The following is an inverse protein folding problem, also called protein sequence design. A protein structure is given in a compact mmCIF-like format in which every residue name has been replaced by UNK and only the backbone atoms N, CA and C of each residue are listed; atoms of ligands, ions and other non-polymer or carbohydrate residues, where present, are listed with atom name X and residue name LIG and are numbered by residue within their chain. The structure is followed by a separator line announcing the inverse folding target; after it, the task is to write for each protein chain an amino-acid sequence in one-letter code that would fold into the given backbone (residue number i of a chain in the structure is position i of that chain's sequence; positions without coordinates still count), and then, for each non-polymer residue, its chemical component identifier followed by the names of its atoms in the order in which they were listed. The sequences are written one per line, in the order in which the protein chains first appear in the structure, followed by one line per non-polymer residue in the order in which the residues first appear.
data_IF_124526962844
#
_entry.id   IF_124526962844
#
_cell.length_a   1.000
_cell.length_b   1.000
_cell.length_c   1.000
_cell.angle_alpha   90.00
_cell.angle_beta   90.00
_cell.angle_gamma   90.00
#
_symmetry.space_group_name_H-M   'P 1'
#
loop_
_entity.id
_entity.type
_entity.pdbx_description
1 polymer ?
#
# COMPACT_ATOMS: atom_id res chain seq x y z
N UNK A 1 7.74 8.19 9.20
CA UNK A 1 6.34 8.47 8.31
C UNK A 1 6.87 10.09 8.69
N UNK A 2 6.71 10.60 10.16
CA UNK A 2 6.81 11.81 10.60
C UNK A 2 7.65 12.78 9.66
N UNK A 3 8.97 12.57 9.92
CA UNK A 3 10.22 13.05 9.01
C UNK A 3 9.65 13.16 7.84
N UNK A 4 9.37 11.88 6.89
CA UNK A 4 9.07 11.76 5.80
C UNK A 4 7.66 13.56 5.25
N UNK A 5 6.86 13.54 5.81
CA UNK A 5 6.17 14.33 5.81
C UNK A 5 6.99 15.48 5.95
N UNK A 6 7.33 16.25 7.16
CA UNK A 6 7.79 17.03 7.34
C UNK A 6 9.03 17.66 5.84
N UNK A 7 9.55 16.78 5.58
CA UNK A 7 10.63 16.60 4.86
C UNK A 7 10.30 17.06 2.65
N UNK A 8 9.14 16.62 2.97
CA UNK A 8 8.46 15.82 1.59
C UNK A 8 7.01 17.06 1.25
N UNK A 9 6.75 17.44 2.35
CA UNK A 9 5.24 17.77 2.20
C UNK A 9 4.03 16.44 2.38
N UNK A 10 2.87 17.10 2.05
CA UNK A 10 1.49 16.25 1.88
C UNK A 10 0.88 16.76 0.88
N UNK A 11 0.25 15.94 -0.40
CA UNK A 11 -0.94 16.21 -1.06
C UNK A 11 -2.12 15.95 -0.54
N UNK A 12 -2.84 16.69 -0.76
CA UNK A 12 -4.36 17.08 -0.45
C UNK A 12 -5.32 16.19 -1.96
N UNK A 13 -6.49 15.51 -1.43
CA UNK A 13 -6.89 14.66 -2.69
C UNK A 13 -8.09 15.74 -3.19
N UNK A 14 -7.48 16.28 -3.87
CA UNK A 14 -8.03 17.14 -4.65
C UNK A 14 -8.21 17.19 -6.13
N UNK A 15 -8.57 17.01 -6.79
CA UNK A 15 -8.83 16.71 -8.68
C UNK A 15 -8.32 18.04 -9.13
N UNK A 16 -7.79 17.82 -10.09
CA UNK A 16 -7.07 18.66 -11.20
C UNK A 16 -8.08 18.79 -11.98
N UNK A 17 -8.76 17.78 -12.63
CA UNK A 17 -9.86 17.31 -13.66
C UNK A 17 -10.40 15.83 -13.78
N UNK A 18 -11.18 16.14 -14.97
CA UNK A 18 -12.01 13.92 -14.79
C UNK A 18 -11.40 14.31 -16.24
N UNK A 19 -10.79 12.90 -16.77
CA UNK A 19 -11.05 12.28 -17.69
C UNK A 19 -12.38 12.16 -18.80
N UNK A 20 -12.49 12.89 -20.08
CA UNK A 20 -13.41 12.47 -21.11
C UNK A 20 -13.85 11.65 -21.48
N UNK A 21 -15.35 10.48 -21.28
CA UNK A 21 -15.41 9.13 -21.87
C UNK A 21 -15.31 8.53 -20.47
N UNK A 22 -14.90 8.49 -19.10
CA UNK A 22 -14.88 7.83 -17.77
C UNK A 22 -16.18 8.25 -16.76
N UNK A 23 -15.87 7.14 -15.68
CA UNK A 23 -17.25 7.59 -14.91
C UNK A 23 -17.35 8.35 -14.14
N UNK A 24 -16.18 9.40 -13.91
CA UNK A 24 -16.17 10.16 -13.09
C UNK A 24 -16.16 11.29 -13.55
N UNK A 25 -16.23 11.89 -15.54
CA UNK A 25 -17.04 12.71 -16.03
C UNK A 25 -18.72 12.90 -16.01
N UNK A 26 -18.99 11.47 -16.24
CA UNK A 26 -20.47 10.92 -15.80
C UNK A 26 -21.06 10.97 -14.67
N UNK A 27 -20.30 11.35 -13.71
CA UNK A 27 -21.51 11.11 -12.29
C UNK A 27 -21.44 12.91 -11.99
N UNK A 28 -20.55 13.83 -12.93
CA UNK A 28 -20.44 14.98 -12.40
C UNK A 28 -19.18 15.59 -11.60
N UNK A 29 -18.42 14.87 -11.35
CA UNK A 29 -17.64 15.10 -10.62
C UNK A 29 -16.35 16.30 -11.65
N UNK A 30 -15.89 17.74 -10.97
CA UNK A 30 -15.04 18.58 -11.30
C UNK A 30 -14.12 18.81 -10.92
N UNK A 31 -12.91 19.88 -11.86
CA UNK A 31 -11.71 20.26 -11.18
C UNK A 31 -12.41 20.93 -9.84
N UNK A 32 -11.06 20.83 -9.16
CA UNK A 32 -11.04 21.22 -7.48
C UNK A 32 -12.46 20.65 -6.46
N UNK A 33 -12.98 19.59 -6.80
CA UNK A 33 -13.17 18.36 -5.87
C UNK A 33 -12.27 17.67 -4.75
N UNK A 34 -12.72 17.94 -3.80
CA UNK A 34 -11.86 16.94 -2.67
C UNK A 34 -12.17 16.04 -2.59
N UNK A 35 -11.77 14.85 -2.64
CA UNK A 35 -12.11 13.49 -2.56
C UNK A 35 -11.84 13.34 -0.65
N UNK A 36 -13.49 13.21 -0.08
CA UNK A 36 -12.95 13.09 1.43
C UNK A 36 -13.21 10.93 1.26
N UNK A 37 -14.37 10.41 0.84
CA UNK A 37 -14.17 9.11 0.68
C UNK A 37 -14.24 8.31 -0.10
N UNK A 38 -14.32 7.39 -0.19
CA UNK A 38 -14.36 5.71 -1.24
C UNK A 38 -15.17 5.04 -0.64
N UNK A 39 -16.12 4.83 -0.77
CA UNK A 39 -17.48 3.52 0.01
C UNK A 39 -17.15 4.08 1.27
N UNK A 40 -16.33 2.44 2.09
CA UNK A 40 -16.49 3.16 3.93
C UNK A 40 -14.87 3.46 3.71
N UNK A 41 -14.26 3.50 2.81
CA UNK A 41 -12.76 4.11 3.37
C UNK A 41 -12.36 5.68 2.98
N UNK A 42 -11.93 6.64 3.92
CA UNK A 42 -11.66 7.76 4.26
C UNK A 42 -10.36 7.77 3.45
N UNK A 43 -10.37 9.21 2.52
CA UNK A 43 -9.24 9.54 1.43
C UNK A 43 -8.30 10.48 2.32
N UNK A 44 -7.02 10.22 2.29
CA UNK A 44 -6.30 11.76 3.05
C UNK A 44 -5.69 12.30 1.88
N UNK A 45 -5.17 11.31 1.21
CA UNK A 45 -4.03 12.24 0.37
C UNK A 45 -4.69 11.43 -0.96
N UNK A 46 -4.32 11.66 -2.23
CA UNK A 46 -4.60 11.36 -3.90
C UNK A 46 -4.01 10.10 -4.39
N UNK A 47 -3.21 10.09 -3.67
CA UNK A 47 -2.36 8.39 -4.06
C UNK A 47 -3.27 7.11 -3.49
N UNK A 48 -3.95 7.71 -2.13
CA UNK A 48 -4.99 6.53 -1.89
C UNK A 48 -6.35 6.19 -2.88
N UNK A 49 -6.65 7.15 -3.77
CA UNK A 49 -7.65 7.31 -4.50
C UNK A 49 -7.40 6.14 -5.97
N UNK A 50 -6.12 5.84 -6.15
CA UNK A 50 -5.29 5.54 -7.07
C UNK A 50 -5.28 4.19 -6.95
N UNK A 51 -5.16 3.83 -5.44
CA UNK A 51 -4.84 3.13 -5.02
C UNK A 51 -5.81 1.80 -4.67
N UNK A 52 -6.36 2.72 -4.10
CA UNK A 52 -8.13 2.29 -3.51
C UNK A 52 -8.83 1.51 -5.26
N UNK A 53 -9.06 2.18 -6.10
CA UNK A 53 -8.94 1.93 -7.22
C UNK A 53 -8.44 0.48 -7.88
N UNK A 54 -7.27 0.42 -7.86
CA UNK A 54 -6.39 -0.68 -8.34
C UNK A 54 -6.71 -1.98 -7.00
N UNK A 55 -6.91 -1.57 -5.59
CA UNK A 55 -7.48 -2.69 -5.10
C UNK A 55 -9.19 -3.30 -5.56
N UNK A 56 -9.67 -2.46 -6.28
CA UNK A 56 -11.68 -2.68 -6.49
C UNK A 56 -11.94 -2.32 -7.58
N UNK A 57 -10.61 -3.39 -8.22
CA UNK A 57 -10.70 -3.16 -9.60
C UNK A 57 -11.90 -3.71 -10.41
N UNK A 58 -12.30 -2.40 -11.32
CA UNK A 58 -13.87 -2.48 -11.96
C UNK A 58 -15.02 -2.73 -11.20
N UNK A 59 -14.79 -2.70 -9.91
CA UNK A 59 -16.42 -2.27 -8.93
C UNK A 59 -16.83 -1.12 -9.03
N UNK A 60 -18.18 -0.60 -8.73
CA UNK A 60 -18.57 0.13 -8.93
C UNK A 60 -18.39 1.22 -7.49
N UNK A 61 -18.06 2.16 -7.56
CA UNK A 61 -17.50 3.05 -6.05
C UNK A 61 -18.55 3.94 -5.71
N UNK A 62 -18.94 4.28 -4.35
CA UNK A 62 -19.61 5.85 -3.91
C UNK A 62 -18.03 6.45 -3.46
N UNK A 63 -18.39 7.80 -4.19
CA UNK A 63 -17.03 8.46 -3.70
C UNK A 63 -18.36 9.69 -3.03
N UNK A 64 -17.50 9.85 -2.17
CA UNK A 64 -17.79 11.45 -1.22
C UNK A 64 -17.40 12.40 -1.62
N UNK A 65 -17.45 13.74 -1.73
CA UNK A 65 -16.43 14.60 -1.76
C UNK A 65 -17.36 16.00 -1.77
N UNK A 66 -16.31 16.85 -1.35
CA UNK A 66 -16.33 18.62 -1.52
C UNK A 66 -15.89 19.19 -2.27
N UNK A 67 -17.21 20.28 -2.37
CA UNK A 67 -17.09 21.55 -3.38
C UNK A 67 -17.92 22.55 -2.89
N UNK A 68 -17.36 23.62 -2.79
CA UNK A 68 -17.73 24.70 -2.46
C UNK A 68 -18.35 24.95 -0.82
N UNK A 69 -17.50 24.05 -0.18
CA UNK A 69 -17.83 23.64 1.56
C UNK A 69 -18.78 22.73 1.76
N UNK A 70 -19.72 22.43 0.22
CA UNK A 70 -21.02 21.03 0.78
C UNK A 70 -20.06 19.92 0.78
N UNK A 71 -20.63 18.89 1.12
CA UNK A 71 -20.82 17.09 0.87
C UNK A 71 -21.65 16.91 -0.38
N UNK A 72 -20.86 16.38 -1.19
CA UNK A 72 -21.73 15.22 -2.26
C UNK A 72 -21.25 13.98 -2.30
N UNK A 73 -22.24 13.09 -2.92
CA UNK A 73 -22.10 11.85 -3.30
C UNK A 73 -22.47 11.32 -4.56
N UNK A 74 -21.08 11.18 -5.43
CA UNK A 74 -21.26 10.17 -6.96
C UNK A 74 -21.22 8.43 -6.81
N UNK A 75 -21.81 8.38 -7.43
CA UNK A 75 -21.62 7.29 -7.78
C UNK A 75 -20.88 7.26 -8.91
N UNK A 76 -20.00 6.21 -9.42
CA UNK A 76 -18.75 6.29 -10.33
C UNK A 76 -18.79 4.63 -10.13
N UNK A 77 -18.59 4.25 -12.10
CA UNK A 77 -18.55 3.04 -12.54
C UNK A 77 -16.87 3.01 -13.25
N UNK A 78 -16.35 2.54 -12.85
CA UNK A 78 -14.88 2.26 -13.18
C UNK A 78 -15.00 1.86 -14.76
N UNK A 79 -14.74 2.44 -15.77
CA UNK A 79 -14.35 1.90 -17.37
C UNK A 79 -13.05 1.66 -17.74
N UNK A 80 -12.89 0.34 -18.54
CA UNK A 80 -11.39 -0.58 -18.67
C UNK A 80 -10.78 0.17 -19.73
N UNK A 81 -9.76 0.79 -19.75
CA UNK A 81 -8.47 1.52 -20.64
C UNK A 81 -8.10 0.39 -21.30
N UNK A 82 -8.01 0.45 -22.24
CA UNK A 82 -7.53 -0.79 -23.39
C UNK A 82 -6.10 -0.12 -23.49
N UNK A 83 -5.39 0.88 -23.41
CA UNK A 83 -4.07 1.42 -23.51
C UNK A 83 -3.67 1.33 -22.16
N UNK A 84 -4.01 1.24 -21.10
CA UNK A 84 -3.53 1.37 -19.71
C UNK A 84 -3.53 0.32 -19.36
N UNK A 85 -4.27 -1.07 -19.76
CA UNK A 85 -4.75 -2.54 -19.27
C UNK A 85 -5.39 -2.67 -18.30
N UNK A 86 -6.28 -1.54 -17.37
CA UNK A 86 -6.83 -1.26 -16.06
C UNK A 86 -7.97 -0.21 -16.47
N UNK A 87 -8.47 -1.07 -15.52
CA UNK A 87 -9.86 -0.01 -14.68
C UNK A 87 -9.50 1.66 -14.19
N UNK A 88 -10.61 2.28 -14.70
CA UNK A 88 -9.63 4.00 -14.31
C UNK A 88 -11.51 4.19 -13.96
N UNK A 89 -11.38 4.84 -12.68
CA UNK A 89 -12.57 6.09 -12.67
C UNK A 89 -12.51 7.45 -13.44
N UNK A 90 -10.88 7.71 -13.87
CA UNK A 90 -11.28 8.75 -14.67
C UNK A 90 -10.79 10.64 -14.09
N UNK A 91 -10.46 10.44 -13.13
CA UNK A 91 -9.79 11.10 -11.98
C UNK A 91 -8.40 11.65 -12.33
N UNK A 92 -7.97 12.97 -12.63
CA UNK A 92 -6.86 13.34 -12.33
C UNK A 92 -6.27 14.15 -11.05
N UNK A 93 -5.44 13.75 -10.55
CA UNK A 93 -5.19 14.13 -9.05
C UNK A 93 -4.09 15.35 -9.48
N UNK A 94 -4.29 16.66 -8.36
CA UNK A 94 -3.46 17.79 -8.10
C UNK A 94 -2.29 16.40 -7.46
N UNK A 95 -1.19 16.75 -7.40
CA UNK A 95 0.48 16.24 -6.81
C UNK A 95 1.13 17.23 -6.23
N UNK A 96 0.45 18.12 -5.96
CA UNK A 96 1.71 19.45 -5.25
C UNK A 96 1.37 19.20 -3.93
N UNK A 97 2.76 19.34 -3.30
CA UNK A 97 2.85 19.06 -2.19
C UNK A 97 2.95 20.34 -1.03
N UNK A 98 2.16 20.00 -0.08
CA UNK A 98 2.15 21.51 0.52
C UNK A 98 3.00 21.33 2.04
N UNK A 99 3.49 22.38 2.78
CA UNK A 99 4.26 21.93 3.79
C UNK A 99 2.76 22.34 5.04
N UNK A 100 3.03 21.44 5.74
CA UNK A 100 2.00 21.90 6.89
C UNK A 100 3.09 22.13 8.56
N UNK A 101 2.10 22.48 9.51
CA UNK A 101 2.78 22.88 10.87
C UNK A 101 2.95 21.47 11.68
N UNK A 102 3.34 21.48 12.69
CA UNK A 102 4.14 20.55 13.23
C UNK A 102 2.57 19.38 13.69
N UNK A 103 1.19 19.63 13.86
CA UNK A 103 -0.20 19.11 13.95
C UNK A 103 -0.41 18.42 12.43
N UNK A 104 -0.33 19.36 11.76
CA UNK A 104 -0.68 18.32 10.24
C UNK A 104 0.51 17.53 9.69
N UNK A 105 1.95 17.42 10.22
CA UNK A 105 2.90 16.45 10.35
C UNK A 105 2.84 15.43 10.83
N UNK A 106 2.04 15.15 12.24
CA UNK A 106 2.02 14.64 13.37
C UNK A 106 0.64 13.50 12.33
N UNK A 107 -0.61 14.16 12.08
CA UNK A 107 -1.62 13.63 11.59
C UNK A 107 -1.70 13.20 10.46
N UNK A 108 -0.63 14.00 9.42
CA UNK A 108 -0.44 13.02 8.01
C UNK A 108 0.72 12.31 8.30
N UNK A 109 1.58 12.26 8.86
CA UNK A 109 2.43 11.41 9.13
C UNK A 109 1.87 9.57 9.79
N UNK A 110 0.55 9.86 10.50
CA UNK A 110 0.01 8.84 11.06
C UNK A 110 -0.87 8.53 9.66
N UNK A 111 -1.18 9.25 8.46
CA UNK A 111 -1.72 8.66 7.69
C UNK A 111 -1.45 7.92 6.40
N UNK A 112 0.09 8.15 6.32
CA UNK A 112 1.16 7.71 5.94
C UNK A 112 1.39 6.29 6.46
N UNK A 113 1.06 6.12 7.31
CA UNK A 113 1.68 4.71 7.97
C UNK A 113 0.10 3.97 7.61
N UNK A 114 -1.24 4.62 8.20
CA UNK A 114 -2.30 3.79 7.71
C UNK A 114 -2.40 3.53 6.22
N UNK A 115 -2.16 4.11 5.33
CA UNK A 115 -2.16 3.90 3.94
C UNK A 115 -0.90 3.02 4.07
N UNK A 116 0.12 2.99 4.15
CA UNK A 116 1.45 1.47 4.03
C UNK A 116 0.67 0.25 4.49
N UNK A 117 0.34 0.49 5.66
CA UNK A 117 -0.14 -0.73 5.96
C UNK A 117 -1.67 -1.45 5.35
N UNK A 118 -2.57 -0.15 5.21
CA UNK A 118 -3.99 -0.65 3.88
C UNK A 118 -3.48 -1.57 2.59
N UNK A 119 -2.17 -0.54 2.06
CA UNK A 119 -1.74 -1.46 0.72
C UNK A 119 -0.79 -2.50 1.22
N UNK A 120 -0.29 -3.25 2.31
CA UNK A 120 0.70 -4.43 2.80
C UNK A 120 -0.62 -5.48 2.43
N UNK A 121 -1.98 -5.16 3.18
CA UNK A 121 -2.64 -5.60 4.04
C UNK A 121 -3.52 -5.91 2.28
N UNK A 122 -3.83 -5.46 1.57
CA UNK A 122 -4.70 -5.56 0.39
C UNK A 122 -3.85 -6.43 -0.87
N UNK A 123 -2.15 -6.17 -1.00
CA UNK A 123 -1.71 -7.33 -1.68
C UNK A 123 -1.32 -8.16 -0.72
N UNK A 124 -1.16 -8.59 0.28
CA UNK A 124 -1.66 -9.91 0.70
C UNK A 124 -2.67 -10.53 0.25
N UNK A 125 -4.27 -9.70 0.68
CA UNK A 125 -5.07 -10.31 0.11
C UNK A 125 -5.07 -11.02 -1.03
N UNK A 126 -4.81 -10.24 -2.32
CA UNK A 126 -4.38 -9.99 -3.81
C UNK A 126 -4.12 -11.60 -3.93
N UNK A 127 -2.87 -11.25 -2.93
CA UNK A 127 -1.83 -12.82 -3.36
C UNK A 127 -3.02 -14.34 -2.51
N UNK A 128 -3.06 -14.12 -1.55
CA UNK A 128 -3.82 -15.27 -1.45
C UNK A 128 -5.53 -15.61 -1.90
N UNK A 129 -5.77 -14.65 -2.53
CA UNK A 129 -7.47 -14.76 -3.71
C UNK A 129 -6.67 -15.20 -5.21
N UNK A 130 -5.25 -15.24 -5.07
CA UNK A 130 -4.63 -15.72 -6.89
C UNK A 130 -4.63 -14.45 -7.80
N UNK A 131 -5.01 -13.52 -7.54
CA UNK A 131 -5.04 -12.49 -8.09
C UNK A 131 -3.51 -11.79 -8.61
N UNK A 132 -2.34 -12.08 -8.00
CA UNK A 132 -1.16 -11.78 -8.15
C UNK A 132 -0.62 -13.01 -7.78
N UNK A 133 0.48 -13.57 -8.46
CA UNK A 133 0.63 -14.83 -8.81
C UNK A 133 2.70 -14.52 -8.08
N UNK A 134 2.98 -15.74 -7.35
CA UNK A 134 4.07 -15.60 -6.86
C UNK A 134 5.53 -15.17 -7.62
N UNK A 135 5.33 -15.31 -8.79
CA UNK A 135 5.77 -14.53 -10.10
C UNK A 135 6.06 -12.37 -9.62
N UNK A 136 4.81 -11.98 -9.22
CA UNK A 136 4.37 -10.55 -9.17
C UNK A 136 5.14 -10.53 -7.62
N UNK A 137 6.02 -11.00 -7.23
CA UNK A 137 6.48 -11.00 -5.74
C UNK A 137 7.85 -10.46 -5.62
N UNK A 138 8.17 -9.77 -5.27
CA UNK A 138 9.39 -9.16 -5.19
C UNK A 138 10.32 -9.35 -3.94
N UNK A 139 11.51 -10.02 -4.06
CA UNK A 139 12.59 -10.81 -3.08
C UNK A 139 13.44 -9.95 -3.06
N UNK A 140 14.11 -10.15 -2.00
CA UNK A 140 15.65 -9.58 -1.81
C UNK A 140 16.25 -8.89 -3.02
N UNK A 141 16.20 -9.24 -3.86
CA UNK A 141 17.25 -9.11 -5.08
C UNK A 141 16.55 -7.91 -5.95
N UNK A 142 15.27 -8.10 -6.20
CA UNK A 142 14.08 -7.12 -7.04
C UNK A 142 14.27 -5.72 -5.95
N UNK A 143 14.14 -5.92 -4.26
CA UNK A 143 14.00 -4.92 -3.52
C UNK A 143 15.44 -4.34 -3.68
N UNK A 144 16.85 -4.73 -3.91
CA UNK A 144 17.85 -3.83 -4.07
C UNK A 144 18.04 -3.59 -5.13
N UNK A 145 17.39 -3.93 -6.52
CA UNK A 145 17.78 -3.78 -7.84
C UNK A 145 16.72 -2.42 -7.87
N UNK A 146 15.48 -2.49 -7.15
CA UNK A 146 14.51 -1.13 -6.83
C UNK A 146 15.01 -0.02 -6.01
N UNK A 147 15.84 -0.19 -5.02
CA UNK A 147 16.53 0.55 -4.00
C UNK A 147 17.49 1.45 -4.79
N UNK A 148 18.57 0.66 -5.76
CA UNK A 148 19.80 1.28 -6.79
C UNK A 148 19.04 2.28 -7.88
N UNK A 149 17.57 1.86 -8.19
CA UNK A 149 17.02 2.45 -9.45
C UNK A 149 17.03 3.71 -8.97
N UNK A 150 15.79 3.99 -7.67
CA UNK A 150 15.32 5.08 -7.24
C UNK A 150 16.65 5.59 -6.73
N UNK A 151 17.67 5.64 -6.25
CA UNK A 151 19.16 6.17 -5.66
C UNK A 151 18.97 6.94 -6.95
N UNK A 152 19.60 6.03 -8.13
CA UNK A 152 20.19 6.85 -9.15
C UNK A 152 19.37 7.63 -10.00
N UNK A 153 18.27 7.55 -9.88
CA UNK A 153 17.30 8.70 -10.87
C UNK A 153 17.19 9.60 -9.46
N UNK A 154 17.04 9.59 -8.04
CA UNK A 154 16.74 10.56 -7.16
C UNK A 154 18.31 11.52 -7.20
N UNK A 155 19.50 11.24 -7.65
CA UNK A 155 20.44 11.78 -7.33
C UNK A 155 20.89 12.91 -8.45
N UNK A 156 19.94 12.58 -9.27
CA UNK A 156 19.81 13.41 -11.01
C UNK A 156 19.54 15.01 -10.21
N UNK A 157 17.92 14.93 -9.08
CA UNK A 157 17.51 15.69 -8.78
C UNK A 157 17.92 16.12 -7.50
N UNK A 158 18.90 15.86 -7.11
CA UNK A 158 19.91 16.20 -5.98
C UNK A 158 19.83 15.36 -4.63
N UNK A 159 20.38 15.95 -3.64
CA UNK A 159 20.59 15.10 -2.14
C UNK A 159 19.28 14.96 -1.23
N UNK A 160 18.84 16.05 -1.49
CA UNK A 160 17.25 16.23 -0.67
C UNK A 160 16.32 15.13 -1.44
N UNK A 161 16.30 15.00 -2.55
CA UNK A 161 15.23 14.20 -2.99
C UNK A 161 15.71 12.71 -2.88
N UNK A 162 17.25 12.53 -2.75
CA UNK A 162 17.68 11.02 -2.48
C UNK A 162 17.03 10.76 -1.07
N UNK A 163 17.44 11.90 -0.02
CA UNK A 163 16.68 11.51 1.51
C UNK A 163 15.97 11.24 1.26
N UNK A 164 14.54 11.88 0.94
CA UNK A 164 13.25 12.10 0.66
C UNK A 164 12.76 10.68 0.24
N UNK A 165 13.44 10.00 -0.72
CA UNK A 165 12.93 9.10 -1.67
C UNK A 165 13.15 7.56 -0.43
N UNK A 166 14.60 7.26 -0.24
CA UNK A 166 15.34 6.57 0.40
C UNK A 166 13.75 6.59 2.05
N UNK A 167 14.24 7.79 2.81
CA UNK A 167 12.85 7.79 3.80
C UNK A 167 11.29 7.00 3.65
N UNK A 168 10.94 7.18 2.07
CA UNK A 168 9.87 6.53 1.47
C UNK A 168 9.46 4.88 1.43
N UNK A 169 10.71 4.37 0.78
CA UNK A 169 11.78 3.35 0.71
C UNK A 169 11.81 2.42 2.15
N UNK A 170 12.24 3.23 2.81
CA UNK A 170 12.64 2.80 4.55
C UNK A 170 10.77 2.63 4.93
N UNK A 171 9.93 3.40 4.96
CA UNK A 171 9.03 3.31 5.78
C UNK A 171 7.75 2.47 4.80
N UNK A 172 7.92 1.88 3.47
CA UNK A 172 7.31 1.04 2.76
C UNK A 172 7.74 0.01 3.49
N UNK A 173 9.42 -0.63 3.60
CA UNK A 173 9.53 -1.85 3.87
C UNK A 173 9.20 -2.02 5.37
N UNK A 174 9.44 -1.00 6.07
CA UNK A 174 9.47 -0.96 7.65
C UNK A 174 7.66 -1.70 7.55
N UNK A 175 7.07 -1.23 6.99
CA UNK A 175 5.60 -0.79 7.15
C UNK A 175 4.94 -2.99 6.63
N UNK A 176 5.69 -3.35 5.50
CA UNK A 176 5.57 -4.31 5.04
C UNK A 176 5.64 -5.26 5.79
N UNK A 177 7.31 -5.15 6.74
CA UNK A 177 7.84 -6.42 7.79
C UNK A 177 6.57 -6.03 9.21
N UNK A 178 6.28 -4.97 9.41
CA UNK A 178 5.32 -4.83 10.71
C UNK A 178 3.95 -5.68 10.35
N UNK A 179 3.64 -5.35 9.13
CA UNK A 179 2.77 -6.27 8.59
C UNK A 179 2.66 -7.98 8.72
N UNK A 180 3.66 -8.67 8.15
CA UNK A 180 4.27 -9.62 8.11
C UNK A 180 4.53 -10.38 9.04
N UNK A 181 5.11 -9.37 9.97
CA UNK A 181 5.35 -10.42 11.26
C UNK A 181 3.83 -10.49 12.20
N UNK A 182 3.10 -9.63 11.82
CA UNK A 182 1.66 -9.91 12.44
C UNK A 182 1.17 -11.03 11.97
N UNK A 183 1.26 -12.01 11.15
CA UNK A 183 0.94 -12.69 10.42
C UNK A 183 0.62 -13.96 11.23
N UNK A 184 -0.23 -14.82 11.42
CA UNK A 184 -0.63 -15.84 11.96
C UNK A 184 0.34 -17.30 11.62
N UNK A 185 1.84 -17.28 10.64
CA UNK A 185 2.75 -17.91 10.45
C UNK A 185 3.74 -18.43 11.47
N UNK A 186 3.47 -20.10 11.57
CA UNK A 186 5.19 -20.37 12.43
C UNK A 186 6.12 -19.40 12.31
N UNK A 187 7.21 -18.91 13.52
CA UNK A 187 8.44 -18.32 13.28
C UNK A 187 8.08 -16.96 13.16
N UNK A 188 7.24 -16.25 12.90
CA UNK A 188 6.53 -14.85 12.86
C UNK A 188 6.46 -14.38 14.73
N UNK A 189 6.20 -13.37 14.94
CA UNK A 189 5.76 -12.55 16.17
C UNK A 189 4.48 -12.51 16.39
N UNK A 190 3.77 -12.91 15.21
CA UNK A 190 2.21 -13.71 15.23
C UNK A 190 1.89 -14.63 14.96
N UNK A 191 2.70 -15.83 14.89
CA UNK A 191 2.57 -17.12 14.80
C UNK A 191 2.53 -17.14 16.87
N UNK A 192 3.20 -16.82 17.22
CA UNK A 192 3.57 -17.25 18.30
C UNK A 192 1.79 -16.54 19.61
N UNK A 193 1.89 -15.00 18.68
CA UNK A 193 0.71 -14.37 19.90
C UNK A 193 -0.81 -15.51 19.13
N UNK A 194 -1.00 -16.13 18.13
CA UNK A 194 -1.50 -17.05 17.54
C UNK A 194 -1.49 -18.60 18.68
N UNK A 195 -0.05 -18.83 18.59
CA UNK A 195 -0.28 -20.29 19.30
C UNK A 195 -0.19 -19.73 21.06
N UNK A 196 -0.45 -18.52 21.28
CA UNK A 196 -0.43 -18.04 23.29
C UNK A 196 -2.31 -18.08 22.93
N UNK A 197 -2.83 -17.76 21.93
CA UNK A 197 -4.21 -17.45 22.04
C UNK A 197 -4.89 -19.53 22.00
N UNK A 198 -4.20 -20.30 21.42
CA UNK A 198 -4.57 -21.48 21.22
C UNK A 198 -4.61 -21.92 22.95
N UNK A 199 -3.65 -21.69 23.55
CA UNK A 199 -3.05 -21.88 24.67
C UNK A 199 -4.44 -21.73 25.80
N UNK A 200 -4.81 -20.38 25.94
CA UNK A 200 -5.63 -20.04 26.27
C UNK A 200 -6.97 -20.47 26.41
N UNK A 201 -7.70 -20.84 25.03
CA UNK A 201 -8.79 -21.37 24.82
C UNK A 201 -8.69 -23.07 25.57
N UNK A 202 -7.60 -23.39 25.03
CA UNK A 202 -7.53 -25.16 25.89
C UNK A 202 -7.55 -25.18 27.34
N UNK A 203 -7.15 -23.94 28.40
CA UNK A 203 -6.57 -24.02 29.52
C UNK A 203 -5.24 -24.60 29.56
N UNK A 204 -4.65 -24.97 28.76
CA UNK A 204 -3.51 -25.85 28.90
C UNK A 204 -2.35 -25.26 28.10
N UNK A 205 -0.89 -25.14 28.37
CA UNK A 205 0.00 -24.69 27.59
C UNK A 205 0.83 -25.56 26.57
N UNK A 206 0.93 -25.40 25.59
CA UNK A 206 1.98 -26.41 24.62
C UNK A 206 3.10 -26.86 25.40
N UNK A 207 3.51 -28.25 24.91
CA UNK A 207 4.74 -28.65 25.41
C UNK A 207 6.18 -27.54 25.15
N UNK A 208 6.83 -27.64 25.71
CA UNK A 208 8.22 -26.76 24.40
C UNK A 208 8.61 -27.23 23.52
N UNK A 209 8.97 -28.39 23.73
CA UNK A 209 9.13 -29.43 22.30
C UNK A 209 8.39 -29.39 21.16
N UNK A 210 6.78 -29.11 21.15
CA UNK A 210 5.47 -28.79 20.36
C UNK A 210 5.80 -27.42 19.70
N UNK A 211 6.07 -26.40 20.37
CA UNK A 211 6.17 -24.94 20.25
C UNK A 211 7.64 -24.91 19.23
N UNK A 212 8.82 -25.52 19.75
CA UNK A 212 9.38 -25.62 18.75
C UNK A 212 9.79 -26.73 17.64
N UNK A 213 9.06 -27.85 17.15
CA UNK A 213 8.86 -28.03 16.17
C UNK A 213 8.11 -27.41 15.35
N UNK A 214 6.85 -26.79 15.38
CA UNK A 214 5.95 -25.46 14.72
C UNK A 214 6.98 -24.73 14.38
N UNK A 215 7.91 -23.98 14.71
CA UNK A 215 8.61 -23.04 15.07
C UNK A 215 9.62 -23.23 13.89
N UNK A 216 10.26 -24.43 14.04
CA UNK A 216 11.32 -25.12 13.43
C UNK A 216 10.89 -25.29 12.00
N UNK A 217 9.54 -25.95 11.60
CA UNK A 217 8.88 -26.12 10.35
C UNK A 217 8.38 -24.93 9.52
N UNK A 218 8.12 -24.13 10.16
CA UNK A 218 7.56 -22.47 9.81
C UNK A 218 8.63 -22.22 9.43
N UNK A 219 9.88 -22.19 10.27
CA UNK A 219 11.35 -21.40 9.70
C UNK A 219 11.58 -22.05 8.28
N UNK A 220 11.55 -23.50 8.09
CA UNK A 220 12.02 -24.35 6.87
C UNK A 220 11.54 -23.85 5.94
N UNK A 221 9.68 -23.43 5.77
CA UNK A 221 9.08 -23.15 4.48
C UNK A 221 9.32 -21.44 4.43
N UNK A 222 9.47 -20.98 5.40
CA UNK A 222 9.97 -19.34 5.06
C UNK A 222 11.19 -19.83 3.87
N UNK A 223 12.40 -20.34 4.46
CA UNK A 223 13.12 -20.13 4.15
C UNK A 223 13.15 -20.98 2.66
N UNK A 224 12.87 -21.72 2.65
CA UNK A 224 12.64 -22.80 1.07
C UNK A 224 11.73 -21.50 0.18
N UNK A 225 10.62 -20.81 0.78
CA UNK A 225 9.85 -19.25 0.12
C UNK A 225 11.31 -19.08 -0.23
N UNK A 226 11.93 -18.31 0.48
CA UNK A 226 12.92 -17.37 0.51
C UNK A 226 13.98 -17.37 -1.00
N UNK A 227 14.22 -18.76 -0.80
CA UNK A 227 15.34 -19.40 -2.21
C UNK A 227 13.93 -19.29 -3.86
N UNK A 228 12.93 -19.58 -3.32
CA UNK A 228 12.11 -19.78 -4.20
C UNK A 228 12.14 -18.64 -5.29
N UNK A 229 11.64 -17.29 -4.21
CA UNK A 229 11.32 -15.87 -4.68
C UNK A 229 12.63 -15.50 -5.12
N UNK A 230 14.07 -15.79 -4.53
CA UNK A 230 15.19 -15.27 -4.94
C UNK A 230 15.58 -15.84 -6.67
N UNK A 231 15.18 -17.00 -6.55
CA UNK A 231 15.46 -17.42 -8.02
C UNK A 231 14.49 -17.10 -9.21
N UNK A 232 13.44 -16.50 -8.68
CA UNK A 232 12.32 -16.03 -9.53
C UNK A 232 12.77 -14.66 -9.92
N UNK A 233 13.41 -13.65 -9.09
CA UNK A 233 14.01 -12.21 -9.16
C UNK A 233 15.38 -12.39 -10.04
N UNK A 234 16.08 -13.31 -9.75
CA UNK A 234 17.19 -13.51 -10.48
C UNK A 234 16.95 -13.85 -12.07
N UNK A 235 15.88 -14.98 -12.25
CA UNK A 235 15.19 -14.96 -13.45
C UNK A 235 15.27 -13.88 -14.37
N UNK A 236 14.26 -13.24 -13.56
CA UNK A 236 13.82 -11.83 -14.41
C UNK A 236 14.71 -10.60 -14.90
N UNK A 237 15.86 -10.65 -13.68
CA UNK A 237 16.59 -10.08 -14.30
C UNK A 237 17.97 -10.59 -15.59
N UNK A 238 17.97 -11.62 -15.58
CA UNK A 238 18.30 -12.28 -16.65
C UNK A 238 17.61 -12.33 -18.26
N UNK A 239 16.55 -12.04 -18.05
CA UNK A 239 15.80 -12.04 -19.06
C UNK A 239 15.51 -10.37 -19.65
#
# INVERSE_FOLDING_TARGET
SCLFIAMAGFDTPVISGVMEGYGAEAAGLQAGDRIIKMNNYNIHFYQEVTVYNYFHNGEAVDVVYERDGDKHTAHITPIYSDELGKYLIGINGNLDRQKGNIFEVLEYGAYEVKYQIYITINSLKMLFTGQLGVKDMSGPVAIVDTISDVYEQSIIDGVFYVIVNMLSIAILLSANLGVMNLLPLPALDGGRIFLIFIELVRGKKLKAEVEGFINMVGFAMLMALMVFVMYNDITKLIK
#
